data_IF_093780609674
#
_entry.id   IF_093780609674
#
_cell.length_a   1.000
_cell.length_b   1.000
_cell.length_c   1.000
_cell.angle_alpha   90.00
_cell.angle_beta   90.00
_cell.angle_gamma   90.00
#
_symmetry.space_group_name_H-M   'P 1'
#
loop_
_entity.id
_entity.type
_entity.pdbx_description
1 polymer ?
#
# COMPACT_ATOMS: atom_id res chain seq x y z
N UNK A 1 14.02 5.35 -71.17
CA UNK A 1 13.27 4.95 -70.29
C UNK A 1 13.71 4.88 -68.69
N UNK A 2 12.81 5.44 -67.95
CA UNK A 2 13.08 5.22 -66.44
C UNK A 2 12.67 4.15 -65.53
N UNK A 3 13.38 3.62 -64.97
CA UNK A 3 13.24 2.03 -64.01
C UNK A 3 12.37 2.56 -62.57
N UNK A 4 11.29 2.74 -62.91
CA UNK A 4 10.80 2.61 -61.54
C UNK A 4 11.24 1.42 -60.36
N UNK A 5 11.78 1.53 -59.11
CA UNK A 5 12.19 1.19 -58.07
C UNK A 5 10.66 0.39 -57.70
N UNK A 6 10.28 -0.87 -57.47
CA UNK A 6 9.51 -1.16 -56.27
C UNK A 6 9.90 -1.40 -55.33
N UNK A 7 8.91 -0.59 -54.24
CA UNK A 7 9.27 -0.62 -53.04
C UNK A 7 8.26 -1.92 -52.62
N UNK A 8 8.96 -2.61 -51.82
CA UNK A 8 8.52 -3.52 -51.49
C UNK A 8 7.66 -3.37 -50.02
N UNK A 9 6.55 -3.66 -50.22
CA UNK A 9 5.54 -3.34 -48.67
C UNK A 9 5.44 -4.29 -48.22
N UNK A 10 5.07 -4.10 -46.72
CA UNK A 10 5.21 -5.00 -46.01
C UNK A 10 3.69 -6.08 -46.11
N UNK A 11 4.18 -7.68 -45.87
CA UNK A 11 2.53 -8.48 -46.29
C UNK A 11 2.21 -8.60 -45.00
N UNK A 12 0.47 -8.93 -45.22
CA UNK A 12 -0.44 -8.92 -44.38
C UNK A 12 0.03 -9.93 -43.23
N UNK A 13 0.33 -10.86 -43.49
CA UNK A 13 1.05 -12.37 -42.86
C UNK A 13 1.87 -11.53 -41.69
N UNK A 14 3.00 -10.94 -42.32
CA UNK A 14 4.13 -10.28 -41.48
C UNK A 14 3.23 -9.34 -40.04
N UNK A 15 2.27 -8.73 -40.88
CA UNK A 15 1.67 -7.75 -39.73
C UNK A 15 0.95 -8.50 -38.71
N UNK A 16 0.26 -9.54 -39.16
CA UNK A 16 -0.83 -10.71 -38.13
C UNK A 16 -0.09 -11.49 -37.20
N UNK A 17 1.42 -11.86 -37.55
CA UNK A 17 1.92 -12.34 -36.81
C UNK A 17 2.84 -11.56 -35.79
N UNK A 18 3.36 -10.31 -36.00
CA UNK A 18 3.66 -9.48 -35.11
C UNK A 18 2.24 -9.51 -34.23
N UNK A 19 1.02 -8.57 -34.37
CA UNK A 19 0.31 -8.87 -33.41
C UNK A 19 -0.67 -10.49 -32.57
N UNK A 20 -0.37 -11.14 -32.86
CA UNK A 20 0.04 -12.46 -32.25
C UNK A 20 0.79 -12.43 -30.95
N UNK A 21 2.08 -12.07 -31.60
CA UNK A 21 3.41 -12.29 -30.40
C UNK A 21 2.68 -11.02 -29.07
N UNK A 22 2.35 -10.14 -29.70
CA UNK A 22 1.77 -9.02 -28.47
C UNK A 22 0.99 -9.56 -27.59
N UNK A 23 -0.03 -10.17 -28.36
CA UNK A 23 -1.17 -10.69 -27.67
C UNK A 23 -0.39 -11.46 -26.59
N UNK A 24 -0.08 -13.15 -26.89
CA UNK A 24 0.50 -13.61 -26.27
C UNK A 24 1.46 -12.58 -25.19
N UNK A 25 2.39 -11.97 -24.65
CA UNK A 25 3.11 -11.52 -24.50
C UNK A 25 2.47 -10.16 -23.18
N UNK A 26 1.33 -9.48 -23.83
CA UNK A 26 0.44 -9.11 -22.87
C UNK A 26 -0.32 -10.05 -22.15
N UNK A 27 -1.13 -10.88 -22.46
CA UNK A 27 -1.44 -12.07 -21.68
C UNK A 27 -0.74 -12.67 -20.32
N UNK A 28 0.48 -12.55 -20.64
CA UNK A 28 1.51 -13.13 -19.20
C UNK A 28 1.98 -12.36 -18.48
N UNK A 29 1.89 -10.85 -19.14
CA UNK A 29 2.56 -9.54 -18.33
C UNK A 29 1.22 -9.23 -17.13
N UNK A 30 -0.23 -9.48 -17.44
CA UNK A 30 -0.74 -9.05 -16.98
C UNK A 30 -1.04 -9.52 -15.54
N UNK A 31 -0.21 -10.77 -15.56
CA UNK A 31 -0.59 -11.72 -13.61
C UNK A 31 0.08 -11.28 -12.73
N UNK A 32 1.45 -10.08 -13.60
CA UNK A 32 2.71 -10.71 -12.33
C UNK A 32 2.81 -9.68 -11.19
N UNK A 33 2.07 -8.17 -11.25
CA UNK A 33 2.02 -7.35 -11.01
C UNK A 33 1.77 -6.62 -9.51
N UNK A 34 0.48 -7.72 -9.06
CA UNK A 34 -0.61 -7.17 -8.19
C UNK A 34 0.41 -7.50 -6.63
N UNK A 35 0.30 -9.01 -6.36
CA UNK A 35 0.68 -9.42 -5.34
C UNK A 35 2.17 -9.11 -4.31
N UNK A 36 3.33 -8.75 -5.04
CA UNK A 36 4.54 -8.30 -4.38
C UNK A 36 4.49 -6.76 -3.67
N UNK A 37 3.50 -5.74 -4.75
CA UNK A 37 3.32 -4.46 -4.07
C UNK A 37 2.40 -4.45 -3.25
N UNK A 38 1.21 -5.67 -3.08
CA UNK A 38 0.72 -5.71 -1.83
C UNK A 38 0.89 -6.24 -0.26
N UNK A 39 2.12 -6.66 -0.99
CA UNK A 39 3.28 -7.55 0.67
C UNK A 39 3.58 -6.40 1.15
N UNK A 40 4.53 -5.92 -0.09
CA UNK A 40 5.45 -4.71 0.48
C UNK A 40 4.42 -3.73 0.94
N UNK A 41 3.39 -2.91 0.58
CA UNK A 41 2.44 -1.94 1.54
C UNK A 41 1.73 -2.80 2.18
N UNK A 42 1.25 -4.11 2.98
CA UNK A 42 1.20 -4.59 4.04
C UNK A 42 1.97 -4.14 5.11
N UNK A 43 3.59 -5.32 4.73
CA UNK A 43 4.71 -4.22 5.45
C UNK A 43 4.84 -3.30 6.02
N UNK A 44 4.55 -2.10 5.19
CA UNK A 44 5.35 -0.80 5.52
C UNK A 44 3.68 -0.39 6.95
N UNK A 45 2.75 -0.59 6.08
CA UNK A 45 1.49 -0.43 7.34
C UNK A 45 1.63 -1.06 8.50
N UNK A 46 1.71 -2.56 8.33
CA UNK A 46 2.34 -2.68 9.85
C UNK A 46 3.24 -2.30 10.47
N UNK A 47 4.57 -1.90 9.95
CA UNK A 47 4.98 -0.56 10.68
C UNK A 47 5.04 0.35 11.00
N UNK A 48 4.17 1.23 9.85
CA UNK A 48 3.71 2.71 10.81
C UNK A 48 2.62 2.27 11.81
N UNK A 49 1.79 1.15 11.66
CA UNK A 49 0.72 0.79 12.83
C UNK A 49 1.50 0.59 14.61
N UNK A 50 2.84 -0.10 14.02
CA UNK A 50 3.75 -0.39 15.19
C UNK A 50 4.21 1.09 15.99
N UNK A 51 4.77 1.84 14.98
CA UNK A 51 5.15 3.29 15.05
C UNK A 51 4.59 4.35 16.16
N UNK A 52 3.44 4.39 15.42
CA UNK A 52 1.95 5.21 16.11
C UNK A 52 1.86 4.21 17.58
N UNK A 53 1.71 3.15 17.78
CA UNK A 53 1.56 2.06 18.87
C UNK A 53 2.57 2.80 20.38
N UNK A 54 3.62 2.55 19.66
CA UNK A 54 4.73 3.34 20.43
C UNK A 54 5.10 4.86 20.44
N UNK A 55 4.98 5.45 20.08
CA UNK A 55 4.43 6.81 20.04
C UNK A 55 3.32 7.41 20.80
N UNK A 56 2.05 6.65 21.02
CA UNK A 56 1.28 6.91 21.80
C UNK A 56 1.28 6.29 23.32
N UNK A 57 2.46 5.09 23.74
CA UNK A 57 2.39 4.64 24.63
C UNK A 57 3.67 5.47 25.42
N UNK A 58 4.79 6.32 24.67
CA UNK A 58 5.45 7.58 25.14
C UNK A 58 4.91 8.63 25.47
N UNK A 59 3.74 9.06 24.40
CA UNK A 59 2.88 10.23 24.21
C UNK A 59 2.13 10.29 26.06
N UNK A 60 1.25 8.92 26.49
CA UNK A 60 1.00 8.16 27.62
C UNK A 60 1.94 8.67 28.71
N UNK A 61 2.95 8.50 28.73
CA UNK A 61 3.87 8.37 29.77
C UNK A 61 4.18 10.01 30.17
N UNK A 62 4.25 10.81 29.15
CA UNK A 62 4.80 12.32 29.11
C UNK A 62 3.42 13.02 29.83
N UNK A 63 2.33 12.34 29.58
CA UNK A 63 1.12 12.83 29.60
C UNK A 63 0.12 12.00 30.07
N UNK A 64 -0.01 11.34 31.78
CA UNK A 64 -0.43 10.19 32.68
C UNK A 64 -2.34 10.54 32.46
N UNK A 65 -2.70 12.06 32.57
CA UNK A 65 -4.14 12.17 32.93
C UNK A 65 -4.51 12.42 31.29
N UNK A 66 -3.73 12.29 29.84
CA UNK A 66 -4.80 12.18 28.95
C UNK A 66 -5.70 10.89 28.86
N UNK A 67 -6.80 11.39 28.44
CA UNK A 67 -7.99 10.52 28.24
C UNK A 67 -8.34 9.81 26.40
N UNK A 68 -8.81 8.49 26.34
CA UNK A 68 -9.04 7.91 25.49
C UNK A 68 -8.90 8.46 23.43
N UNK A 69 -8.93 9.71 23.48
CA UNK A 69 -8.33 9.61 21.86
C UNK A 69 -6.86 10.54 22.14
N UNK A 70 -5.98 10.21 20.95
CA UNK A 70 -4.59 10.88 21.07
C UNK A 70 -4.77 11.07 19.83
N UNK A 71 -4.50 12.78 19.72
CA UNK A 71 -4.21 13.21 18.20
C UNK A 71 -3.29 12.85 17.37
N UNK A 72 -3.11 12.66 15.96
CA UNK A 72 -2.00 12.34 15.54
C UNK A 72 -0.87 13.33 15.74
N UNK A 73 -1.76 14.89 15.37
CA UNK A 73 -0.73 16.07 15.94
C UNK A 73 0.13 15.59 17.12
N UNK A 74 -0.47 15.74 18.38
CA UNK A 74 -0.03 15.81 19.73
C UNK A 74 1.33 14.32 19.41
N UNK A 75 1.26 13.26 18.34
CA UNK A 75 2.48 11.70 17.75
C UNK A 75 3.96 12.56 17.50
N UNK A 76 3.70 13.79 17.14
CA UNK A 76 4.67 14.27 15.88
C UNK A 76 6.09 14.79 16.25
N UNK A 77 5.72 14.86 17.73
CA UNK A 77 7.46 15.22 18.81
C UNK A 77 8.03 13.68 18.92
N UNK A 78 7.13 12.47 19.06
CA UNK A 78 7.36 10.93 18.84
C UNK A 78 7.95 10.48 17.74
N UNK A 79 7.72 11.01 16.14
CA UNK A 79 7.77 10.36 15.65
C UNK A 79 8.80 10.95 14.96
N UNK A 80 9.53 9.92 14.43
CA UNK A 80 11.32 10.41 13.72
C UNK A 80 10.83 10.87 12.25
N UNK A 81 10.95 12.42 12.38
CA UNK A 81 10.88 13.47 10.84
C UNK A 81 9.36 14.42 11.14
N UNK A 82 8.91 13.41 12.47
CA UNK A 82 7.64 14.88 12.43
C UNK A 82 6.35 14.80 11.51
N UNK A 83 6.38 13.48 10.56
CA UNK A 83 5.39 12.80 9.57
C UNK A 83 4.72 11.75 10.20
N UNK A 84 3.31 12.36 10.17
CA UNK A 84 2.25 11.43 10.37
C UNK A 84 2.00 10.45 9.26
N UNK A 85 2.69 8.61 9.46
CA UNK A 85 2.34 8.07 8.69
C UNK A 85 1.11 7.85 8.06
N UNK A 86 0.83 7.21 6.99
CA UNK A 86 -0.66 7.33 6.49
C UNK A 86 -1.01 5.60 6.30
N UNK A 87 -1.91 5.01 6.30
CA UNK A 87 -3.07 3.68 5.86
C UNK A 87 -2.28 3.39 4.34
N UNK A 88 -2.57 2.05 4.18
CA UNK A 88 -2.18 1.39 3.44
C UNK A 88 -3.16 2.20 2.06
N UNK A 89 -2.83 2.70 0.93
CA UNK A 89 -3.83 3.23 -0.37
C UNK A 89 -4.71 2.03 -0.78
N UNK A 90 -4.09 0.83 -1.03
CA UNK A 90 -5.23 -0.26 -1.28
C UNK A 90 -6.22 -0.86 -0.42
N UNK A 91 -5.91 -0.47 0.88
CA UNK A 91 -7.11 -0.68 2.36
C UNK A 91 -8.35 -0.01 2.33
N UNK A 92 -8.96 -0.58 1.96
CA UNK A 92 -10.48 0.04 2.13
C UNK A 92 -10.86 0.31 3.27
N UNK A 93 -11.44 1.73 3.41
CA UNK A 93 -12.20 2.00 4.20
C UNK A 93 -11.14 3.28 5.57
N UNK A 94 -10.09 3.36 5.71
CA UNK A 94 -9.47 4.30 6.20
C UNK A 94 -8.33 5.49 5.73
N UNK A 95 -8.45 6.15 5.73
CA UNK A 95 -7.67 7.64 5.19
C UNK A 95 -6.89 8.16 5.87
N UNK A 96 -6.86 8.10 7.47
CA UNK A 96 -5.76 8.38 8.16
C UNK A 96 -6.12 6.99 9.62
N UNK A 97 -5.07 6.95 10.10
CA UNK A 97 -4.76 6.25 11.31
C UNK A 97 -5.72 7.34 12.89
N UNK A 98 -6.33 6.25 13.43
CA UNK A 98 -6.74 6.81 14.40
C UNK A 98 -6.00 6.43 16.12
N UNK A 99 -5.81 7.04 16.93
CA UNK A 99 -4.79 6.64 18.03
C UNK A 99 -5.72 6.67 19.07
N UNK A 100 -6.37 5.49 20.22
CA UNK A 100 -7.04 5.47 21.15
C UNK A 100 -6.35 4.83 22.31
N UNK A 101 -7.07 5.14 23.47
CA UNK A 101 -5.79 4.80 24.53
C UNK A 101 -7.10 4.18 25.09
N UNK A 102 -6.73 3.38 25.72
CA UNK A 102 -7.72 2.06 26.45
C UNK A 102 -7.55 2.12 27.97
N UNK A 103 -8.65 2.61 28.84
CA UNK A 103 -8.54 2.85 30.65
C UNK A 103 -7.80 1.97 30.88
N UNK A 104 -7.30 0.79 30.93
CA UNK A 104 -5.85 -0.08 31.04
C UNK A 104 -4.70 0.01 30.87
N UNK A 105 -3.90 1.66 29.84
CA UNK A 105 -3.06 2.41 29.82
C UNK A 105 -2.40 1.15 28.14
N UNK A 106 -3.63 0.62 27.56
CA UNK A 106 -3.09 0.32 26.16
C UNK A 106 -3.31 1.43 25.11
N UNK A 107 -2.34 1.09 24.09
CA UNK A 107 -2.70 1.86 23.15
C UNK A 107 -2.97 1.25 21.28
N UNK A 108 -3.95 1.48 21.14
CA UNK A 108 -4.75 0.83 19.71
C UNK A 108 -5.05 1.77 18.60
N UNK A 109 -4.36 1.42 17.56
CA UNK A 109 -4.30 2.03 16.55
C UNK A 109 -5.11 1.52 15.07
N UNK A 110 -6.10 2.47 15.10
CA UNK A 110 -7.09 2.01 13.73
C UNK A 110 -6.83 2.38 13.10
N UNK A 111 -6.63 1.81 10.99
CA UNK A 111 -6.63 0.25 10.90
C UNK A 111 -5.33 -0.21 12.08
N UNK A 112 -5.70 -1.23 12.11
CA UNK A 112 -4.77 -2.45 12.88
C UNK A 112 -4.04 -2.81 11.66
N UNK A 113 -3.21 -3.67 12.25
CA UNK A 113 -2.17 -4.72 11.35
C UNK A 113 -3.13 -5.72 9.97
N UNK A 114 -2.35 -5.69 8.77
CA UNK A 114 -3.17 -6.09 7.91
C UNK A 114 -2.00 -7.13 6.97
N UNK A 115 -2.83 -7.50 6.50
CA UNK A 115 -2.74 -9.08 5.24
C UNK A 115 -3.19 -9.17 3.94
N UNK A 116 -2.44 -9.61 3.16
CA UNK A 116 -2.68 -9.79 1.99
C UNK A 116 -3.33 -11.05 1.39
N UNK A 117 -4.74 -11.21 1.38
CA UNK A 117 -5.46 -12.62 1.09
C UNK A 117 -6.25 -12.65 -0.13
N UNK A 118 -6.47 -13.12 -0.95
CA UNK A 118 -6.71 -13.00 -2.20
C UNK A 118 -7.11 -11.80 -2.99
N UNK A 119 -5.36 -11.12 -3.09
CA UNK A 119 -4.90 -10.44 -4.36
C UNK A 119 -5.32 -8.89 -3.87
N UNK A 120 -6.02 -8.50 -2.56
CA UNK A 120 -6.67 -7.28 -1.98
C UNK A 120 -5.10 -7.29 -0.03
N UNK A 121 -5.55 -6.50 0.26
CA UNK A 121 -5.26 -5.99 1.31
C UNK A 121 -6.89 -6.08 2.78
N UNK A 122 -6.38 -6.80 3.84
CA UNK A 122 -7.92 -7.15 4.22
C UNK A 122 -7.43 -7.01 6.33
N UNK A 123 -8.02 -6.82 6.73
CA UNK A 123 -7.38 -6.22 8.35
C UNK A 123 -7.29 -7.72 9.17
N UNK A 124 -5.96 -8.06 9.39
CA UNK A 124 -5.65 -8.87 10.50
C UNK A 124 -6.35 -8.59 11.66
N UNK A 125 -7.46 -9.02 12.20
CA UNK A 125 -8.21 -9.18 13.60
C UNK A 125 -7.61 -9.86 14.03
N UNK A 126 -7.27 -9.76 15.11
CA UNK A 126 -6.32 -10.18 16.75
C UNK A 126 -7.67 -11.42 16.85
N UNK A 127 -7.21 -12.93 16.78
CA UNK A 127 -8.30 -13.63 17.25
C UNK A 127 -7.52 -14.49 18.35
#
# INVERSE_FOLDING_TARGET
MKNKKKNKGFTLIELVIVIAIIAILISIAAMKYSSTNLAAEAAAHNANVKVLKSAGILYLIDHPDSNKNISAEALKPYLEGGKIPKPAKHLNGAKDFTITSTEDGDVTVSPGPIKVQDKKLVEENEN
#
